data_IF_292968770111
#
_entry.id   IF_292968770111
#
_cell.length_a   1.000
_cell.length_b   1.000
_cell.length_c   1.000
_cell.angle_alpha   90.00
_cell.angle_beta   90.00
_cell.angle_gamma   90.00
#
_symmetry.space_group_name_H-M   'P 1'
#
loop_
_entity.id
_entity.type
_entity.pdbx_description
1 polymer ?
#
# COMPACT_ATOMS: atom_id res chain seq x y z
N UNK A 1 -8.91 -31.86 25.98
CA UNK A 1 -8.54 -30.75 25.67
C UNK A 1 -7.89 -31.07 23.99
N UNK A 2 -8.04 -31.47 23.27
CA UNK A 2 -7.49 -31.95 22.04
C UNK A 2 -6.09 -30.42 21.87
N UNK A 3 -5.12 -30.83 21.43
CA UNK A 3 -3.72 -29.84 21.22
C UNK A 3 -4.27 -29.82 19.64
N UNK A 4 -4.42 -30.41 18.95
CA UNK A 4 -5.18 -30.38 18.04
C UNK A 4 -6.02 -28.99 17.25
N UNK A 5 -6.76 -28.84 18.09
CA UNK A 5 -7.70 -28.00 17.89
C UNK A 5 -7.18 -26.48 18.35
N UNK A 6 -6.80 -26.67 19.51
CA UNK A 6 -5.94 -25.32 20.25
C UNK A 6 -5.06 -24.80 19.36
N UNK A 7 -3.87 -25.73 18.87
CA UNK A 7 -3.24 -25.21 17.75
C UNK A 7 -3.86 -24.50 16.63
N UNK A 8 -5.12 -25.24 15.77
CA UNK A 8 -5.72 -24.45 14.82
C UNK A 8 -6.37 -23.28 15.11
N UNK A 9 -6.55 -23.19 16.48
CA UNK A 9 -7.47 -21.93 16.87
C UNK A 9 -6.31 -20.71 16.99
N UNK A 10 -5.49 -21.42 17.49
CA UNK A 10 -4.34 -19.91 17.56
C UNK A 10 -3.72 -19.85 15.91
N UNK A 11 -3.37 -20.59 14.99
CA UNK A 11 -3.03 -20.19 14.01
C UNK A 11 -3.78 -19.38 13.14
N UNK A 12 -5.29 -19.51 13.59
CA UNK A 12 -6.53 -18.85 13.16
C UNK A 12 -6.60 -17.28 13.57
N UNK A 13 -6.22 -17.14 14.65
CA UNK A 13 -6.34 -15.87 15.43
C UNK A 13 -4.89 -14.88 15.09
N UNK A 14 -3.90 -15.60 14.97
CA UNK A 14 -2.63 -14.86 14.57
C UNK A 14 -3.18 -14.43 12.65
N UNK A 15 -3.42 -15.09 11.92
CA UNK A 15 -3.60 -15.01 10.49
C UNK A 15 -5.02 -13.75 10.61
N UNK A 16 -6.00 -13.87 11.22
CA UNK A 16 -6.91 -12.79 11.85
C UNK A 16 -6.14 -11.55 12.32
N UNK A 17 -5.34 -11.47 13.15
CA UNK A 17 -4.81 -10.07 13.49
C UNK A 17 -3.99 -9.49 12.47
N UNK A 18 -3.04 -10.51 11.94
CA UNK A 18 -2.52 -9.79 11.00
C UNK A 18 -3.05 -9.39 9.93
N UNK A 19 -4.34 -9.91 9.16
CA UNK A 19 -5.05 -9.71 7.82
C UNK A 19 -5.96 -8.25 8.55
N UNK A 20 -6.39 -8.04 9.41
CA UNK A 20 -7.08 -7.15 10.61
C UNK A 20 -6.13 -5.78 10.62
N UNK A 21 -4.47 -5.97 10.66
CA UNK A 21 -3.63 -5.17 10.66
C UNK A 21 -3.58 -5.02 9.50
N UNK A 22 -3.35 -4.99 8.52
CA UNK A 22 -3.48 -4.85 7.27
C UNK A 22 -4.92 -4.17 6.77
N UNK A 23 -5.89 -4.22 7.38
CA UNK A 23 -7.39 -3.61 6.67
C UNK A 23 -7.07 -2.06 7.50
N UNK A 24 -6.60 -2.22 9.14
CA UNK A 24 -6.73 -1.08 9.58
C UNK A 24 -5.38 0.23 9.16
N UNK A 25 -4.14 -0.93 8.60
CA UNK A 25 -3.13 0.29 8.24
C UNK A 25 -2.77 -0.31 6.54
N UNK A 26 -3.78 0.43 6.08
CA UNK A 26 -3.50 0.18 4.55
C UNK A 26 -2.14 0.69 3.72
N UNK A 27 -1.82 1.33 4.44
CA UNK A 27 -0.46 2.67 4.19
C UNK A 27 0.55 1.91 4.62
N UNK A 28 1.82 1.62 4.22
CA UNK A 28 2.81 1.41 5.50
C UNK A 28 4.32 2.59 5.08
N UNK A 29 4.88 2.68 5.40
CA UNK A 29 5.80 4.14 5.05
C UNK A 29 6.59 3.12 3.80
N UNK A 30 7.45 4.57 2.80
CA UNK A 30 8.70 3.71 2.32
C UNK A 30 9.72 3.51 2.84
N UNK A 31 10.13 2.29 3.00
CA UNK A 31 11.39 2.03 3.66
C UNK A 31 12.26 3.25 3.23
N UNK A 32 12.38 3.40 1.89
CA UNK A 32 13.54 4.52 1.76
C UNK A 32 13.97 5.79 1.87
N UNK A 33 12.54 6.06 1.63
CA UNK A 33 12.71 8.10 2.09
C UNK A 33 12.25 7.80 3.52
N UNK A 34 11.86 6.85 4.70
CA UNK A 34 10.62 6.53 5.93
C UNK A 34 10.17 7.60 6.15
N UNK A 35 8.83 7.58 4.87
CA UNK A 35 7.51 7.80 5.24
C UNK A 35 7.48 10.08 4.67
N UNK A 36 8.49 10.74 4.00
CA UNK A 36 9.04 11.40 4.02
C UNK A 36 9.12 11.49 2.73
N UNK A 37 8.84 10.81 1.67
CA UNK A 37 8.71 10.87 0.05
C UNK A 37 9.57 11.97 -0.87
N UNK A 38 10.75 12.00 -0.22
CA UNK A 38 12.39 12.58 -0.71
C UNK A 38 13.45 12.10 0.19
N UNK A 39 14.51 12.38 -0.17
CA UNK A 39 15.69 12.11 0.30
C UNK A 39 16.01 12.97 1.26
N UNK A 40 16.29 13.11 2.51
CA UNK A 40 16.60 14.32 3.12
C UNK A 40 18.44 14.41 2.70
N UNK A 41 18.81 15.33 3.05
CA UNK A 41 20.27 16.24 2.58
C UNK A 41 20.17 17.34 3.64
N UNK A 42 21.54 16.59 4.14
CA UNK A 42 22.11 18.05 5.07
C UNK A 42 22.56 19.16 4.37
N UNK A 43 22.25 20.31 4.67
CA UNK A 43 23.55 21.05 4.02
C UNK A 43 25.06 21.29 4.48
N UNK A 44 26.04 22.32 3.91
CA UNK A 44 27.31 22.61 4.47
C UNK A 44 26.98 23.39 5.72
N UNK A 45 25.78 24.37 6.27
CA UNK A 45 25.30 24.31 7.10
C UNK A 45 25.02 23.64 8.56
N UNK A 46 24.73 22.30 8.34
CA UNK A 46 23.93 21.56 9.06
C UNK A 46 22.41 21.37 9.00
N UNK A 47 21.53 22.52 8.12
CA UNK A 47 20.28 22.36 8.28
C UNK A 47 20.23 21.19 7.25
N UNK A 48 18.57 20.83 7.59
CA UNK A 48 17.82 19.64 6.71
C UNK A 48 17.18 20.29 5.38
N UNK A 49 17.41 19.76 4.34
CA UNK A 49 16.66 20.25 3.18
C UNK A 49 16.43 19.00 2.42
N UNK A 50 15.23 19.10 2.13
CA UNK A 50 14.09 18.33 1.15
C UNK A 50 15.54 18.18 -0.13
N UNK A 51 15.78 17.13 -0.36
CA UNK A 51 16.96 16.72 -1.64
C UNK A 51 15.72 15.97 -2.55
N UNK A 52 16.35 14.79 -3.59
CA UNK A 52 15.58 14.70 -4.64
C UNK A 52 14.01 13.62 -3.60
N UNK A 53 13.43 13.87 -4.94
CA UNK A 53 11.78 12.57 -5.00
C UNK A 53 12.37 11.37 -4.91
N UNK A 54 11.24 11.06 -4.14
CA UNK A 54 11.77 9.33 -3.71
C UNK A 54 11.19 8.39 -4.85
N UNK A 55 11.99 7.94 -5.85
CA UNK A 55 11.91 7.06 -7.26
C UNK A 55 11.31 5.86 -6.73
N UNK A 56 10.85 5.51 -5.52
CA UNK A 56 10.47 4.20 -4.76
C UNK A 56 8.55 4.26 -4.68
N UNK A 57 8.56 5.86 -4.38
CA UNK A 57 6.97 5.69 -4.05
C UNK A 57 6.31 7.14 -4.57
N UNK A 58 7.38 7.07 -5.61
CA UNK A 58 6.92 8.58 -6.72
C UNK A 58 6.63 9.63 -5.38
N UNK A 59 7.62 9.80 -4.57
CA UNK A 59 7.57 10.81 -3.33
C UNK A 59 5.64 11.32 -2.75
N UNK A 60 5.17 10.10 -2.81
CA UNK A 60 3.71 9.78 -1.91
C UNK A 60 4.23 9.68 -0.12
N UNK A 61 5.84 9.18 -0.13
CA UNK A 61 5.93 8.36 1.06
C UNK A 61 5.64 7.54 1.74
N UNK A 62 4.32 6.75 0.85
CA UNK A 62 4.10 5.73 1.48
C UNK A 62 4.19 4.45 0.33
N UNK A 63 3.58 3.82 0.65
CA UNK A 63 3.76 2.27 -0.12
C UNK A 63 2.22 1.52 0.89
N UNK A 64 1.36 0.79 -0.45
CA UNK A 64 0.54 -0.17 -0.16
C UNK A 64 0.54 -1.30 0.00
N UNK A 65 0.14 -1.88 1.61
CA UNK A 65 0.28 -2.99 1.86
C UNK A 65 -0.57 -3.89 1.20
N UNK A 66 -0.22 -5.03 1.51
CA UNK A 66 -1.39 -6.17 0.81
C UNK A 66 -2.61 -6.60 0.86
N UNK A 67 -3.03 -6.08 1.76
CA UNK A 67 -4.53 -6.31 1.98
C UNK A 67 -4.71 -5.14 1.24
N UNK A 68 -5.03 -3.95 1.35
CA UNK A 68 -5.42 -2.72 0.08
C UNK A 68 -4.64 -3.45 -1.15
N UNK A 69 -3.76 -4.05 -1.68
CA UNK A 69 -3.30 -4.43 -2.81
C UNK A 69 -4.34 -6.11 -3.52
N UNK A 70 -4.96 -6.24 -2.69
CA UNK A 70 -6.05 -7.27 -2.29
C UNK A 70 -7.64 -6.95 -2.89
N UNK A 71 -7.63 -6.14 -1.61
CA UNK A 71 -9.12 -5.34 -1.83
C UNK A 71 -8.93 -4.44 -3.28
N UNK A 72 -8.51 -3.76 -3.50
CA UNK A 72 -8.30 -2.91 -4.89
C UNK A 72 -8.45 -4.13 -6.22
N UNK A 73 -7.74 -5.22 -6.04
CA UNK A 73 -7.73 -6.17 -7.16
C UNK A 73 -9.64 -6.81 -7.36
N UNK A 74 -9.71 -7.07 -6.16
CA UNK A 74 -11.03 -7.78 -6.38
C UNK A 74 -12.19 -6.71 -6.68
N UNK A 75 -12.30 -5.11 -5.84
CA UNK A 75 -12.76 -3.75 -6.33
C UNK A 75 -12.75 -4.48 -7.90
N UNK A 76 -11.35 -4.64 -8.60
CA UNK A 76 -11.59 -4.23 -10.31
C UNK A 76 -12.31 -5.56 -11.19
N UNK A 77 -12.04 -6.40 -10.46
CA UNK A 77 -12.74 -7.72 -10.93
C UNK A 77 -14.17 -7.47 -10.85
N UNK A 78 -14.75 -7.05 -9.52
CA UNK A 78 -16.22 -6.65 -9.53
C UNK A 78 -16.64 -5.92 -10.30
N UNK A 79 -16.24 -4.61 -10.46
CA UNK A 79 -16.43 -3.77 -12.28
C UNK A 79 -16.52 -4.10 -12.93
N UNK A 80 -15.89 -4.96 -13.54
CA UNK A 80 -15.68 -5.62 -14.72
C UNK A 80 -16.81 -6.88 -14.74
N UNK A 81 -16.89 -6.71 -13.54
CA UNK A 81 -18.30 -8.12 -13.99
C UNK A 81 -19.36 -7.07 -14.25
N UNK A 82 -20.12 -6.23 -13.10
CA UNK A 82 -20.90 -5.92 -13.35
C UNK A 82 -21.59 -4.33 -13.51
N UNK A 83 -19.55 -3.60 -14.54
CA UNK A 83 -20.21 -2.65 -14.94
C UNK A 83 -19.88 -2.98 -16.68
N UNK A 84 -20.39 -2.76 -17.42
CA UNK A 84 -20.16 -2.98 -18.98
C UNK A 84 -19.25 -1.65 -18.79
N UNK A 85 -18.05 -1.84 -19.61
CA UNK A 85 -16.99 -1.04 -19.71
C UNK A 85 -17.29 -0.19 -20.88
N UNK A 86 -17.32 0.80 -20.32
CA UNK A 86 -17.83 2.03 -21.00
C UNK A 86 -16.13 2.66 -21.25
N UNK A 87 -16.00 2.64 -23.18
CA UNK A 87 -14.88 2.71 -24.13
C UNK A 87 -14.18 3.99 -23.57
N UNK A 88 -12.76 3.92 -22.90
CA UNK A 88 -12.43 5.54 -22.73
C UNK A 88 -12.60 6.47 -23.83
N UNK A 89 -12.72 7.73 -24.19
CA UNK A 89 -12.68 8.62 -25.06
C UNK A 89 -11.03 8.74 -25.38
N UNK A 90 -11.39 8.50 -26.94
CA UNK A 90 -10.24 8.58 -27.99
C UNK A 90 -9.74 10.31 -28.00
N UNK A 91 -8.32 9.85 -27.19
CA UNK A 91 -7.47 10.89 -27.26
C UNK A 91 -7.04 11.41 -25.82
N UNK A 92 -7.52 10.83 -24.46
CA UNK A 92 -7.18 10.85 -23.53
C UNK A 92 -5.36 10.11 -23.36
N UNK A 93 -4.78 11.19 -22.85
CA UNK A 93 -3.30 10.70 -22.60
C UNK A 93 -3.27 10.85 -20.91
N UNK A 94 -3.12 10.03 -20.34
CA UNK A 94 -3.16 9.67 -18.81
C UNK A 94 -2.42 10.55 -17.77
N UNK A 95 -1.35 11.23 -18.56
CA UNK A 95 0.05 12.20 -18.57
C UNK A 95 -0.06 13.55 -19.09
N UNK A 96 -0.93 14.35 -20.00
CA UNK A 96 -1.11 15.11 -20.88
C UNK A 96 -1.92 16.14 -20.39
#
# INVERSE_FOLDING_TARGET
>A
MTPLTTAIACLLAITLCYAAVCAASPLGDCRKCRGFGYALKTDRKGRLRRGKHCRRCDGHGKRVRIGRRLYNAARRTYHATTTPATPAPKGHHPWR
#
